data_IF_890687514690
#
_entry.id   IF_890687514690
#
_cell.length_a   1.000
_cell.length_b   1.000
_cell.length_c   1.000
_cell.angle_alpha   90.00
_cell.angle_beta   90.00
_cell.angle_gamma   90.00
#
_symmetry.space_group_name_H-M   'P 1'
#
loop_
_entity.id
_entity.type
_entity.pdbx_description
1 polymer ?
#
# COMPACT_ATOMS: atom_id res chain seq x y z
N UNK A 1 9.10 32.25 -8.79
CA UNK A 1 7.83 31.88 -9.02
C UNK A 1 7.41 31.59 -7.54
N UNK A 2 6.64 32.56 -7.25
CA UNK A 2 5.84 32.31 -5.51
C UNK A 2 5.83 31.02 -5.58
N UNK A 3 6.23 30.94 -4.29
CA UNK A 3 5.57 29.10 -3.53
C UNK A 3 4.04 29.19 -3.40
N UNK A 4 3.36 28.30 -4.09
CA UNK A 4 1.63 28.37 -3.61
C UNK A 4 1.06 28.05 -2.60
N UNK A 5 0.22 28.38 -2.05
CA UNK A 5 -0.26 28.22 -0.52
C UNK A 5 -1.08 27.13 -0.90
N UNK A 6 -1.43 25.79 0.46
CA UNK A 6 -2.09 25.15 0.32
C UNK A 6 -3.57 24.96 -0.22
N UNK A 7 -4.19 26.34 0.81
CA UNK A 7 -5.64 26.93 0.49
C UNK A 7 -5.60 27.13 -0.65
N UNK A 8 -4.98 27.88 -1.51
CA UNK A 8 -5.17 28.40 -3.51
C UNK A 8 -5.24 27.07 -3.73
N UNK A 9 -4.28 25.95 -3.61
CA UNK A 9 -4.19 24.68 -4.20
C UNK A 9 -5.30 23.89 -4.48
N UNK A 10 -5.60 23.87 -2.85
CA UNK A 10 -7.25 23.43 -2.71
C UNK A 10 -8.94 23.92 -2.89
N UNK A 11 -8.48 25.51 -3.13
CA UNK A 11 -9.38 25.94 -3.47
C UNK A 11 -9.48 25.99 -4.98
N UNK A 12 -8.55 25.92 -5.90
CA UNK A 12 -8.55 25.97 -7.36
C UNK A 12 -8.99 24.03 -7.91
N UNK A 13 -8.65 23.07 -7.01
CA UNK A 13 -8.87 21.80 -7.04
C UNK A 13 -10.26 21.53 -7.23
N UNK A 14 -10.95 22.32 -5.78
CA UNK A 14 -12.63 22.47 -5.71
C UNK A 14 -13.09 23.37 -6.73
N UNK A 15 -12.86 24.12 -7.29
CA UNK A 15 -13.52 24.64 -8.36
C UNK A 15 -13.89 23.55 -9.27
N UNK A 16 -12.64 23.34 -9.63
CA UNK A 16 -12.01 22.27 -11.30
C UNK A 16 -12.94 20.99 -10.98
N UNK A 17 -13.18 20.80 -9.78
CA UNK A 17 -14.08 19.58 -9.42
C UNK A 17 -15.56 19.66 -9.61
N UNK A 18 -16.01 20.60 -9.89
CA UNK A 18 -17.16 21.35 -9.55
C UNK A 18 -18.00 21.41 -11.02
N UNK A 19 -17.41 21.43 -11.72
CA UNK A 19 -17.45 21.27 -13.04
C UNK A 19 -17.49 19.96 -13.93
N UNK A 20 -17.18 18.78 -12.73
CA UNK A 20 -17.16 17.59 -13.76
C UNK A 20 -17.98 16.59 -12.33
N UNK A 21 -17.05 16.16 -11.92
CA UNK A 21 -17.77 15.26 -10.36
C UNK A 21 -17.84 15.59 -9.41
N UNK A 22 -17.59 16.88 -8.57
CA UNK A 22 -17.24 17.24 -7.04
C UNK A 22 -15.88 16.29 -6.85
N UNK A 23 -15.75 17.25 -5.60
CA UNK A 23 -14.74 16.31 -4.25
C UNK A 23 -15.65 16.48 -3.18
N UNK A 24 -14.85 15.57 -2.33
CA UNK A 24 -15.20 14.94 -1.26
C UNK A 24 -14.10 15.86 -0.02
N UNK A 25 -14.19 16.29 0.89
CA UNK A 25 -12.59 16.75 1.86
C UNK A 25 -11.94 15.36 2.06
N UNK A 26 -12.45 14.50 1.82
CA UNK A 26 -11.58 13.12 2.35
C UNK A 26 -10.60 12.37 0.77
N UNK A 27 -11.33 12.76 -0.77
CA UNK A 27 -10.64 12.62 -1.79
C UNK A 27 -9.84 13.77 -2.27
N UNK A 28 -9.99 15.22 -1.54
CA UNK A 28 -9.35 16.28 -1.45
C UNK A 28 -7.97 16.06 -1.10
N UNK A 29 -7.92 15.35 0.48
CA UNK A 29 -6.86 15.36 1.03
C UNK A 29 -6.06 14.43 0.66
N UNK A 30 -6.37 13.19 -0.51
CA UNK A 30 -5.54 12.48 -1.26
C UNK A 30 -4.88 13.03 -2.32
N UNK A 31 -5.72 13.94 -2.88
CA UNK A 31 -5.43 14.61 -4.41
C UNK A 31 -4.20 15.91 -4.21
N UNK A 32 -4.42 16.41 -3.35
CA UNK A 32 -3.57 17.53 -2.55
C UNK A 32 -1.85 16.60 -2.19
N UNK A 33 -1.82 15.44 -1.50
CA UNK A 33 -1.12 14.93 -1.33
C UNK A 33 -0.27 13.93 -2.59
N UNK A 34 -0.63 13.74 -3.43
CA UNK A 34 -0.45 13.41 -4.58
C UNK A 34 -0.21 14.82 -5.93
N UNK A 35 -0.57 15.73 -5.63
CA UNK A 35 -0.46 16.89 -6.23
C UNK A 35 0.99 17.23 -5.77
N UNK A 36 1.22 17.77 -4.28
CA UNK A 36 2.42 17.95 -3.45
C UNK A 36 3.58 16.69 -4.00
N UNK A 37 3.21 15.35 -4.18
CA UNK A 37 4.43 14.24 -4.56
C UNK A 37 5.10 14.67 -5.96
N UNK A 38 3.84 14.15 -6.50
CA UNK A 38 4.42 14.12 -8.20
C UNK A 38 4.94 15.95 -9.05
N UNK A 39 4.66 16.73 -7.73
CA UNK A 39 5.38 18.20 -8.24
C UNK A 39 6.41 17.88 -7.50
N UNK A 40 7.21 17.42 -6.67
CA UNK A 40 8.05 17.29 -5.71
C UNK A 40 9.15 16.55 -6.28
N UNK A 41 8.85 15.36 -6.62
CA UNK A 41 9.41 14.38 -8.30
C UNK A 41 9.91 15.15 -9.51
N UNK A 42 8.61 15.65 -10.14
CA UNK A 42 9.20 16.35 -11.27
C UNK A 42 10.17 18.13 -10.96
N UNK A 43 10.07 18.57 -10.03
CA UNK A 43 10.40 20.06 -10.10
C UNK A 43 11.77 19.82 -9.25
N UNK A 44 12.15 18.87 -8.00
CA UNK A 44 13.05 19.05 -7.02
C UNK A 44 12.58 20.17 -6.13
N UNK A 45 11.05 20.60 -5.78
CA UNK A 45 10.95 21.57 -4.88
C UNK A 45 9.62 21.24 -4.06
N UNK A 46 8.51 21.90 -3.45
CA UNK A 46 7.42 21.80 -3.11
C UNK A 46 6.51 22.31 -4.10
N UNK A 47 5.49 22.13 -4.15
CA UNK A 47 4.29 22.52 -4.72
C UNK A 47 3.56 24.24 -3.74
N UNK A 48 3.77 23.57 -2.34
CA UNK A 48 3.42 24.25 -1.08
C UNK A 48 3.80 23.88 -0.16
N UNK A 49 4.33 24.68 0.99
CA UNK A 49 4.95 24.90 2.06
C UNK A 49 3.91 23.57 3.19
N UNK A 50 2.89 23.43 3.33
CA UNK A 50 2.18 22.82 4.16
C UNK A 50 2.55 21.16 3.74
N UNK A 51 2.32 20.43 5.10
CA UNK A 51 3.15 19.28 5.37
C UNK A 51 1.52 18.26 5.65
N UNK A 52 2.09 16.78 5.49
CA UNK A 52 1.30 15.49 5.76
C UNK A 52 1.23 15.04 6.74
N UNK A 53 0.56 14.54 7.57
CA UNK A 53 0.91 13.64 8.44
C UNK A 53 0.09 12.01 8.00
N UNK A 54 0.94 10.95 8.65
CA UNK A 54 -0.34 9.80 8.38
C UNK A 54 -1.12 9.50 8.80
N UNK A 55 -2.32 9.57 8.88
CA UNK A 55 -3.47 9.15 9.45
C UNK A 55 -4.23 7.98 9.30
N UNK A 56 -5.49 7.28 9.67
CA UNK A 56 -6.25 6.10 9.56
C UNK A 56 -6.67 6.37 8.51
N UNK A 57 -7.09 7.31 7.57
CA UNK A 57 -7.20 7.03 6.34
C UNK A 57 -6.59 7.71 5.44
N UNK A 58 -5.30 7.59 5.47
CA UNK A 58 -3.92 8.03 4.72
C UNK A 58 -3.52 9.61 4.86
N UNK A 59 -2.43 9.81 3.94
CA UNK A 59 -1.94 11.54 4.24
C UNK A 59 -2.54 12.49 4.43
N UNK A 60 -2.76 13.12 5.53
CA UNK A 60 -3.90 14.28 6.26
C UNK A 60 -3.09 15.51 6.18
N UNK A 61 -3.31 16.66 5.53
CA UNK A 61 -3.35 17.80 6.24
C UNK A 61 -4.14 18.76 6.82
N UNK A 62 -3.91 19.03 8.73
CA UNK A 62 -4.69 19.18 10.03
C UNK A 62 -5.10 20.28 9.39
N UNK A 63 -4.89 21.08 8.37
CA UNK A 63 -5.39 22.88 8.79
C UNK A 63 -6.70 22.54 7.28
N UNK A 64 -6.24 21.77 6.08
CA UNK A 64 -7.43 21.64 5.20
C UNK A 64 -8.49 20.49 5.76
N UNK A 65 -8.24 19.67 7.07
CA UNK A 65 -8.92 18.53 7.33
C UNK A 65 -10.08 19.39 8.49
N UNK A 66 -9.69 20.57 9.53
CA UNK A 66 -9.90 21.26 9.97
C UNK A 66 -11.01 22.23 9.20
N UNK A 67 -10.15 22.92 7.83
CA UNK A 67 -11.68 23.94 7.47
C UNK A 67 -12.96 22.80 6.55
N UNK A 68 -12.48 21.90 6.35
CA UNK A 68 -13.82 20.92 5.60
C UNK A 68 -14.40 19.62 6.09
N UNK A 69 -13.94 19.49 7.29
CA UNK A 69 -14.17 18.44 7.80
C UNK A 69 -15.82 18.54 8.60
N UNK A 70 -16.76 19.33 7.95
CA UNK A 70 -17.99 19.25 8.42
C UNK A 70 -19.05 18.75 7.55
N UNK A 71 -18.23 18.70 6.53
CA UNK A 71 -19.36 18.55 4.97
C UNK A 71 -19.27 16.98 4.72
N UNK A 72 -18.21 16.23 5.63
CA UNK A 72 -18.38 14.61 5.77
C UNK A 72 -18.76 14.12 5.10
N UNK A 73 -19.57 13.80 3.84
CA UNK A 73 -19.20 13.13 2.70
C UNK A 73 -19.63 13.86 1.57
N UNK A 74 -20.31 15.20 2.20
CA UNK A 74 -20.98 15.71 0.53
C UNK A 74 -19.52 16.35 0.35
N UNK A 75 -20.03 16.82 -1.13
CA UNK A 75 -19.13 17.57 -2.11
C UNK A 75 -18.98 18.97 -1.54
N UNK A 76 -17.46 19.64 -2.20
CA UNK A 76 -16.97 20.73 -1.16
C UNK A 76 -17.32 21.83 -2.28
N UNK A 77 -18.08 23.12 -2.00
CA UNK A 77 -18.13 23.96 -2.98
C UNK A 77 -17.26 25.41 -2.65
N UNK A 78 -16.97 25.85 -3.57
CA UNK A 78 -16.41 27.24 -3.67
C UNK A 78 -16.57 27.88 -4.96
N UNK A 79 -16.98 29.04 -4.67
CA UNK A 79 -17.59 30.03 -5.53
C UNK A 79 -16.65 30.20 -6.91
N UNK A 80 -16.67 29.85 -8.07
CA UNK A 80 -15.89 30.01 -9.07
C UNK A 80 -15.01 31.68 -9.42
N UNK A 81 -15.63 32.41 -8.32
CA UNK A 81 -15.02 33.92 -8.91
C UNK A 81 -14.04 34.39 -7.72
N UNK A 82 -13.86 32.86 -6.88
CA UNK A 82 -13.23 32.81 -5.46
C UNK A 82 -11.58 32.84 -6.61
N UNK A 83 -10.75 33.99 -6.50
CA UNK A 83 -9.38 34.07 -6.77
C UNK A 83 -8.52 33.31 -6.30
N UNK A 84 -7.90 32.75 -6.71
CA UNK A 84 -6.37 31.73 -6.77
C UNK A 84 -5.36 32.80 -6.99
N UNK A 85 -4.55 33.36 -6.31
CA UNK A 85 -3.67 34.55 -6.16
C UNK A 85 -2.11 34.00 -6.60
N UNK A 86 -2.20 32.60 -6.36
CA UNK A 86 -0.63 31.63 -5.91
C UNK A 86 0.03 30.97 -7.50
N UNK A 87 -1.00 30.62 -8.51
CA UNK A 87 -1.01 29.69 -9.08
C UNK A 87 -0.76 30.09 -10.62
N UNK A 88 0.16 30.27 -11.28
CA UNK A 88 0.50 30.59 -12.55
C UNK A 88 -0.05 29.16 -13.56
N UNK A 89 -0.17 29.54 -14.71
CA UNK A 89 -0.86 28.36 -15.68
C UNK A 89 -0.30 27.69 -16.16
N UNK A 90 1.40 27.35 -15.49
CA UNK A 90 1.60 25.76 -15.30
C UNK A 90 1.45 24.86 -13.98
N UNK A 91 1.36 25.48 -13.13
CA UNK A 91 0.64 24.89 -12.29
C UNK A 91 -0.62 24.78 -12.15
N UNK A 92 -1.50 25.43 -12.75
CA UNK A 92 -2.99 25.34 -13.44
C UNK A 92 -3.52 24.14 -13.87
N UNK A 93 -2.74 23.82 -15.24
CA UNK A 93 -2.73 22.99 -15.83
C UNK A 93 -1.94 21.21 -15.50
N UNK A 94 -0.65 21.99 -14.52
CA UNK A 94 -0.54 20.44 -13.53
C UNK A 94 -1.62 19.72 -12.56
N UNK A 95 -2.19 20.47 -11.68
CA UNK A 95 -3.13 20.47 -11.20
C UNK A 95 -4.73 19.77 -11.74
N UNK A 96 -4.59 20.16 -12.55
CA UNK A 96 -5.56 19.41 -13.37
C UNK A 96 -5.70 18.53 -14.39
N UNK A 97 -4.34 17.89 -14.63
CA UNK A 97 -3.41 16.56 -14.90
C UNK A 97 -3.92 15.76 -13.68
N UNK A 98 -3.25 15.73 -12.20
CA UNK A 98 -3.60 15.05 -10.96
C UNK A 98 -4.66 14.99 -10.84
N UNK A 99 -5.51 16.32 -10.87
CA UNK A 99 -7.31 15.85 -11.02
C UNK A 99 -7.89 14.70 -11.80
N UNK A 100 -7.61 15.39 -12.75
CA UNK A 100 -8.28 13.93 -13.69
C UNK A 100 -7.85 12.73 -13.68
N UNK A 101 -6.41 12.60 -13.51
CA UNK A 101 -6.10 11.26 -13.10
C UNK A 101 -7.18 10.38 -12.00
N UNK A 102 -7.17 11.24 -10.58
CA UNK A 102 -7.62 10.64 -9.32
C UNK A 102 -8.72 10.91 -9.05
N UNK A 103 -9.58 12.03 -9.64
CA UNK A 103 -10.74 12.18 -9.03
C UNK A 103 -12.17 10.91 -9.30
N UNK A 104 -11.61 10.60 -10.78
CA UNK A 104 -12.45 9.15 -11.14
C UNK A 104 -11.99 7.86 -10.14
N UNK A 105 -11.05 7.51 -9.95
CA UNK A 105 -10.87 6.44 -9.19
C UNK A 105 -11.88 6.66 -7.99
N UNK A 106 -12.18 7.49 -7.24
CA UNK A 106 -13.47 7.83 -5.94
C UNK A 106 -12.45 7.38 -4.82
N UNK A 107 -13.30 7.87 -3.46
CA UNK A 107 -12.67 7.79 -2.01
C UNK A 107 -12.20 6.78 -1.73
N UNK A 108 -12.39 5.39 -1.44
CA UNK A 108 -12.59 4.28 -1.32
C UNK A 108 -11.12 3.88 -1.76
N UNK A 109 -10.73 4.09 -2.91
CA UNK A 109 -9.72 3.41 -3.74
C UNK A 109 -8.17 4.42 -3.75
N UNK A 110 -8.53 5.48 -3.79
CA UNK A 110 -7.87 6.38 -3.52
C UNK A 110 -7.10 6.80 -1.55
N UNK A 111 -7.74 6.20 -1.37
CA UNK A 111 -7.44 6.17 0.42
C UNK A 111 -6.46 4.35 0.28
N UNK A 112 -7.44 3.57 -0.02
CA UNK A 112 -6.10 1.92 0.03
C UNK A 112 -5.14 2.02 -0.67
N UNK A 113 -5.08 2.90 -1.96
CA UNK A 113 -3.81 3.18 -3.06
C UNK A 113 -2.72 4.29 -1.70
N UNK A 114 -3.39 5.42 -1.37
CA UNK A 114 -2.27 6.11 -0.72
C UNK A 114 -1.86 5.21 0.69
N UNK A 115 -2.15 4.20 1.54
CA UNK A 115 -2.00 3.46 2.45
C UNK A 115 -1.54 1.79 1.69
N UNK A 116 -0.90 2.13 0.49
CA UNK A 116 0.30 0.88 0.13
C UNK A 116 1.41 1.81 -0.57
N UNK A 117 1.33 3.39 -0.15
CA UNK A 117 2.55 3.76 -0.22
C UNK A 117 3.56 3.90 1.15
N UNK A 118 4.95 3.86 0.98
CA UNK A 118 5.84 3.77 1.94
C UNK A 118 6.02 5.29 3.05
N UNK A 119 5.42 6.25 2.12
CA UNK A 119 5.62 7.12 3.31
C UNK A 119 4.53 7.54 4.05
N UNK A 120 3.06 6.77 3.89
CA UNK A 120 2.29 6.67 4.61
C UNK A 120 2.86 5.37 5.85
N UNK A 121 2.65 4.03 4.99
CA UNK A 121 2.92 3.01 5.67
C UNK A 121 4.29 3.25 6.54
N UNK A 122 5.24 3.89 6.18
CA UNK A 122 6.28 3.71 7.26
C UNK A 122 6.21 4.54 8.79
N UNK A 123 4.88 5.59 8.30
CA UNK A 123 4.79 7.08 9.72
C UNK A 123 3.17 6.69 10.25
N UNK A 124 2.27 5.60 9.39
CA UNK A 124 1.42 5.32 10.10
C UNK A 124 1.43 4.76 11.34
N UNK A 125 0.97 5.01 12.66
CA UNK A 125 0.89 4.52 14.01
C UNK A 125 -0.51 5.01 14.83
N UNK A 126 -0.98 3.40 14.84
CA UNK A 126 -2.69 3.94 15.23
C UNK A 126 -2.65 4.94 16.48
N UNK A 127 -3.81 5.70 16.67
CA UNK A 127 -3.53 6.75 17.50
C UNK A 127 -3.19 7.48 17.29
N UNK A 128 -1.62 8.01 16.31
CA UNK A 128 -0.92 8.96 16.24
C UNK A 128 -0.30 9.69 14.97
N UNK A 129 -0.74 10.71 14.95
CA UNK A 129 -0.86 11.40 13.57
C UNK A 129 0.64 12.00 13.11
N UNK A 130 1.36 11.25 12.76
CA UNK A 130 3.19 11.42 12.52
C UNK A 130 3.05 12.41 11.15
N UNK A 131 4.23 13.00 11.54
CA UNK A 131 4.45 13.58 10.18
C UNK A 131 5.39 12.64 9.15
N UNK A 132 4.93 13.27 7.77
CA UNK A 132 5.43 12.80 7.10
C UNK A 132 6.09 13.96 5.97
N UNK A 133 7.40 13.36 5.96
CA UNK A 133 8.63 14.66 5.39
C UNK A 133 8.45 14.33 3.98
N UNK A 134 8.88 15.75 3.91
CA UNK A 134 8.96 16.14 2.12
C UNK A 134 9.54 15.62 1.21
N UNK A 135 10.52 14.83 2.03
CA UNK A 135 11.73 14.38 1.41
C UNK A 135 11.25 13.08 1.22
N UNK A 136 10.74 12.24 2.38
CA UNK A 136 10.34 11.02 2.08
C UNK A 136 9.04 11.21 1.35
N UNK A 137 8.06 11.73 0.99
CA UNK A 137 7.02 11.88 0.00
C UNK A 137 7.93 11.95 -1.35
N UNK A 138 9.28 12.77 -1.93
CA UNK A 138 9.47 13.16 -2.79
C UNK A 138 10.50 11.86 -3.23
N UNK A 139 11.25 11.24 -2.36
CA UNK A 139 12.01 9.46 -2.46
C UNK A 139 10.86 8.89 -2.76
N UNK A 140 9.59 8.79 -2.61
CA UNK A 140 8.94 7.80 -3.46
C UNK A 140 8.42 8.29 -4.71
N UNK A 141 7.65 9.62 -5.19
CA UNK A 141 7.14 9.79 -6.23
C UNK A 141 7.92 10.26 -7.25
N UNK A 142 9.67 10.04 -6.72
CA UNK A 142 10.43 10.29 -7.64
C UNK A 142 11.10 8.67 -8.75
N UNK A 143 10.33 7.95 -8.08
CA UNK A 143 10.06 6.39 -9.06
C UNK A 143 9.56 6.17 -9.79
N UNK A 144 8.54 7.25 -10.30
CA UNK A 144 7.19 6.66 -11.75
C UNK A 144 6.94 8.41 -11.88
N UNK A 145 7.68 7.48 -13.66
CA UNK A 145 7.87 8.48 -14.62
C UNK A 145 6.68 9.16 -15.45
N UNK A 146 5.28 8.36 -14.93
CA UNK A 146 3.97 9.15 -15.06
C UNK A 146 3.36 8.75 -13.88
N UNK A 147 2.15 9.48 -14.26
CA UNK A 147 0.60 9.08 -12.92
C UNK A 147 0.03 8.37 -13.66
N UNK A 148 0.46 7.33 -15.10
CA UNK A 148 -0.68 6.14 -15.09
C UNK A 148 0.36 5.30 -14.27
N UNK A 149 1.63 5.18 -14.44
CA UNK A 149 2.72 4.20 -13.76
C UNK A 149 2.41 3.94 -12.12
N UNK A 150 2.17 4.99 -11.61
CA UNK A 150 1.74 4.90 -10.21
C UNK A 150 0.58 4.20 -9.87
N UNK A 151 -0.45 4.65 -10.71
CA UNK A 151 -1.95 4.15 -10.60
C UNK A 151 -1.81 2.62 -10.69
N UNK A 152 -1.39 1.80 -11.99
CA UNK A 152 -1.12 0.85 -11.89
C UNK A 152 -0.51 0.02 -10.85
N UNK A 153 0.68 0.77 -10.59
CA UNK A 153 1.63 -0.13 -9.53
C UNK A 153 0.95 0.32 -7.86
N UNK A 154 0.00 1.17 -7.73
CA UNK A 154 -0.85 1.48 -6.67
C UNK A 154 -1.63 0.02 -6.61
N UNK A 155 -2.61 0.23 -7.89
CA UNK A 155 -3.53 -0.83 -8.09
C UNK A 155 -3.15 -2.35 -7.86
N UNK A 156 -2.04 -2.36 -8.31
CA UNK A 156 -1.27 -3.97 -8.30
C UNK A 156 -0.93 -4.27 -6.64
N UNK A 157 -0.29 -3.16 -5.91
CA UNK A 157 -0.23 -3.58 -4.59
C UNK A 157 -1.68 -3.96 -3.88
N UNK A 158 -2.44 -2.72 -4.22
CA UNK A 158 -4.00 -3.08 -3.48
C UNK A 158 -4.26 -4.50 -3.92
N UNK A 159 -4.61 -5.16 -4.74
CA UNK A 159 -5.14 -6.08 -5.18
C UNK A 159 -4.41 -6.93 -4.20
N UNK A 160 -2.86 -6.75 -4.33
CA UNK A 160 -1.95 -7.89 -3.15
C UNK A 160 -2.43 -7.96 -2.04
N UNK A 161 -2.63 -6.65 -1.67
CA UNK A 161 -3.13 -6.63 0.36
C UNK A 161 -4.41 -7.49 0.38
N UNK A 162 -5.47 -7.39 -0.92
CA UNK A 162 -6.26 -8.08 -0.71
C UNK A 162 -6.32 -10.02 -0.94
N UNK A 163 -5.47 -10.12 -1.58
CA UNK A 163 -4.91 -11.22 -1.55
C UNK A 163 -4.49 -12.06 -0.15
N UNK A 164 -3.49 -11.27 0.01
CA UNK A 164 -3.31 -11.85 1.78
C UNK A 164 -3.96 -11.55 2.81
N UNK A 165 -4.96 -10.30 2.49
CA UNK A 165 -6.30 -10.70 3.83
C UNK A 165 -6.95 -11.63 3.42
N UNK A 166 -7.07 -12.39 1.98
CA UNK A 166 -8.18 -13.40 1.73
C UNK A 166 -7.16 -14.54 1.99
N UNK A 167 -6.03 -14.16 2.72
CA UNK A 167 -5.43 -15.64 2.87
C UNK A 167 -5.23 -15.67 4.61
N UNK A 168 -5.03 -14.46 5.12
CA UNK A 168 -5.50 -14.54 6.31
C UNK A 168 -6.33 -14.84 6.92
N UNK A 169 -7.70 -14.76 6.47
CA UNK A 169 -9.34 -15.72 6.61
C UNK A 169 -9.54 -16.69 6.51
N UNK A 170 -9.01 -17.18 5.04
CA UNK A 170 -8.42 -18.93 5.22
C UNK A 170 -7.86 -19.54 6.22
N UNK A 171 -6.75 -19.00 6.25
CA UNK A 171 -5.82 -19.52 7.60
C UNK A 171 -6.46 -19.71 8.63
N UNK A 172 -7.31 -18.57 9.14
CA UNK A 172 -8.02 -18.31 10.44
C UNK A 172 -9.11 -19.25 9.90
N UNK A 173 -9.62 -19.97 9.21
CA UNK A 173 -10.36 -20.87 8.87
C UNK A 173 -10.27 -22.88 9.08
N UNK A 174 -8.85 -23.22 8.97
CA UNK A 174 -8.18 -23.96 8.93
C UNK A 174 -8.74 -25.00 10.29
N UNK A 175 -8.34 -24.33 11.02
CA UNK A 175 -8.06 -25.16 12.17
C UNK A 175 -9.52 -26.18 12.78
N UNK A 176 -10.57 -25.39 12.45
CA UNK A 176 -11.93 -25.63 12.53
C UNK A 176 -12.27 -26.87 11.57
N UNK A 177 -11.39 -27.21 10.91
CA UNK A 177 -11.45 -28.01 9.81
C UNK A 177 -11.88 -29.70 10.46
N UNK A 178 -12.53 -30.93 9.80
CA UNK A 178 -12.83 -32.29 10.20
C UNK A 178 -11.33 -32.94 9.80
N UNK A 179 -10.44 -34.26 10.11
CA UNK A 179 -9.78 -34.52 9.76
C UNK A 179 -10.25 -35.58 8.03
N UNK A 180 -9.52 -35.17 7.37
CA UNK A 180 -10.49 -35.86 5.49
C UNK A 180 -10.78 -34.68 5.13
N UNK A 181 -10.61 -33.41 5.74
CA UNK A 181 -10.70 -32.11 4.41
C UNK A 181 -10.52 -32.19 3.31
N UNK A 182 -9.50 -32.42 3.41
CA UNK A 182 -8.52 -32.90 1.74
C UNK A 182 -8.10 -34.28 1.19
N UNK A 183 -8.48 -34.69 -0.09
CA UNK A 183 -8.40 -35.97 -0.82
C UNK A 183 -7.31 -36.37 -0.22
N UNK A 184 -7.15 -37.31 0.41
CA UNK A 184 -5.81 -38.49 0.93
C UNK A 184 -6.34 -39.03 2.45
N UNK A 185 -5.87 -40.09 2.49
CA UNK A 185 -6.32 -40.85 3.98
C UNK A 185 -5.33 -40.01 4.93
N UNK A 186 -5.94 -39.74 6.02
CA UNK A 186 -5.46 -39.10 7.33
C UNK A 186 -4.78 -37.37 7.30
N UNK A 187 -5.55 -36.77 5.98
CA UNK A 187 -5.05 -35.34 6.52
C UNK A 187 -5.57 -34.72 7.45
N UNK A 188 -4.69 -34.61 8.25
CA UNK A 188 -4.67 -34.01 9.27
C UNK A 188 -5.03 -32.08 9.37
N UNK A 189 -5.59 -31.49 9.45
CA UNK A 189 -5.76 -29.81 9.74
C UNK A 189 -4.47 -29.13 10.29
N UNK A 190 -4.08 -28.28 10.15
CA UNK A 190 -3.13 -27.09 10.82
C UNK A 190 -3.35 -26.98 11.65
N UNK A 191 -2.68 -26.71 12.47
CA UNK A 191 -3.06 -26.41 14.04
C UNK A 191 -3.22 -24.84 13.96
N UNK A 192 -3.84 -24.28 14.43
CA UNK A 192 -4.32 -22.83 15.04
C UNK A 192 -2.42 -21.95 15.12
N UNK A 193 -1.91 -22.52 15.90
CA UNK A 193 -0.26 -22.39 15.34
C UNK A 193 0.10 -21.66 14.54
N UNK A 194 0.63 -23.01 13.36
CA UNK A 194 0.70 -22.87 12.57
C UNK A 194 0.21 -21.62 11.18
N UNK A 195 -1.38 -21.53 11.52
CA UNK A 195 -1.91 -20.80 10.83
C UNK A 195 -1.78 -19.41 11.04
N UNK A 196 -1.71 -19.31 12.43
CA UNK A 196 -0.89 -17.79 13.00
C UNK A 196 0.44 -17.17 12.37
N UNK A 197 1.30 -18.16 13.00
CA UNK A 197 2.91 -17.83 11.86
C UNK A 197 3.04 -17.58 10.68
N UNK A 198 2.07 -18.20 9.76
CA UNK A 198 2.14 -18.56 8.72
C UNK A 198 1.50 -17.02 8.01
N UNK A 199 0.04 -16.62 9.24
CA UNK A 199 -0.40 -15.46 8.51
C UNK A 199 0.63 -13.91 8.85
N UNK A 200 0.95 -14.50 10.35
CA UNK A 200 2.39 -13.31 10.22
C UNK A 200 3.30 -13.14 9.51
N UNK A 201 3.37 -14.44 8.65
CA UNK A 201 4.80 -14.35 7.70
C UNK A 201 4.19 -13.41 6.58
N UNK A 202 3.30 -14.21 6.01
CA UNK A 202 2.37 -13.29 4.97
C UNK A 202 2.17 -11.75 5.21
N UNK A 203 1.59 -11.28 6.54
CA UNK A 203 1.87 -9.80 6.81
C UNK A 203 3.23 -8.69 7.13
N UNK A 204 4.36 -9.95 7.50
CA UNK A 204 5.41 -9.11 6.97
C UNK A 204 6.19 -9.09 5.87
N UNK A 205 5.57 -9.91 5.14
CA UNK A 205 6.36 -10.40 4.17
C UNK A 205 5.47 -9.03 3.13
N UNK A 206 4.57 -8.91 3.18
CA UNK A 206 3.56 -7.54 2.06
C UNK A 206 4.60 -6.12 2.60
N UNK A 207 4.30 -6.30 4.17
CA UNK A 207 4.82 -5.03 4.50
C UNK A 207 6.46 -4.74 4.15
N UNK A 208 7.47 -5.52 4.13
CA UNK A 208 8.44 -5.52 3.87
C UNK A 208 8.26 -5.29 2.36
N UNK A 209 8.16 -5.80 1.76
CA UNK A 209 7.76 -5.50 0.11
C UNK A 209 7.14 -4.16 -0.13
N UNK A 210 6.50 -3.66 0.51
CA UNK A 210 5.68 -2.27 0.25
C UNK A 210 6.53 -1.19 0.60
N UNK A 211 7.69 -1.12 2.10
CA UNK A 211 7.83 -0.51 2.43
C UNK A 211 9.03 -0.14 1.68
N UNK A 212 10.15 -0.79 1.73
CA UNK A 212 11.46 -0.71 0.92
C UNK A 212 11.40 -0.55 -0.86
N UNK A 213 10.25 -0.94 -1.00
CA UNK A 213 10.60 -0.48 -2.80
C UNK A 213 8.64 0.79 -3.34
N UNK A 214 9.10 1.63 -3.81
CA UNK A 214 8.04 2.36 -4.39
C UNK A 214 6.81 1.54 -5.56
N UNK A 215 8.17 0.51 -6.35
CA UNK A 215 7.30 0.07 -7.01
C UNK A 215 7.80 -1.44 -7.32
N UNK A 216 7.50 -2.68 -6.27
CA UNK A 216 8.05 -3.84 -6.46
C UNK A 216 7.92 -4.51 -7.27
N UNK A 217 8.25 -5.54 -7.38
CA UNK A 217 7.85 -7.00 -8.21
C UNK A 217 6.92 -7.72 -7.58
N UNK A 218 6.05 -7.67 -7.96
CA UNK A 218 4.62 -8.59 -6.71
C UNK A 218 5.18 -9.71 -7.35
N UNK A 219 5.07 -10.58 -6.11
CA UNK A 219 5.33 -12.33 -7.00
C UNK A 219 3.86 -12.90 -6.84
N UNK A 220 3.39 -13.96 -7.60
CA UNK A 220 2.67 -14.67 -7.40
C UNK A 220 3.05 -15.67 -6.50
N UNK A 221 1.46 -15.21 -5.83
CA UNK A 221 1.29 -15.82 -4.20
C UNK A 221 0.44 -16.96 -4.60
N UNK A 222 0.70 -18.81 -4.24
CA UNK A 222 -0.18 -19.57 -4.24
C UNK A 222 0.00 -20.12 -2.37
N UNK A 223 -0.60 -20.98 -2.08
CA UNK A 223 -1.06 -21.13 -0.60
C UNK A 223 -1.96 -22.73 -1.02
N UNK A 224 -1.72 -23.53 -0.39
CA UNK A 224 -2.14 -24.75 -0.02
C UNK A 224 -1.83 -25.43 0.89
N UNK A 225 -2.60 -26.92 1.52
CA UNK A 225 -2.56 -27.82 2.85
C UNK A 225 -1.26 -28.64 2.24
N UNK A 226 -0.54 -28.53 3.50
CA UNK A 226 0.40 -29.41 3.41
C UNK A 226 0.08 -31.08 3.66
N UNK A 227 -0.28 -32.23 3.03
CA UNK A 227 -0.86 -33.49 2.99
C UNK A 227 -0.80 -34.17 4.37
N UNK A 228 0.39 -33.82 5.03
CA UNK A 228 0.75 -34.84 6.63
C UNK A 228 0.46 -33.94 7.48
N UNK A 229 0.21 -32.34 6.72
CA UNK A 229 -0.54 -31.49 8.17
C UNK A 229 0.31 -30.39 7.76
N UNK A 230 -0.51 -29.31 8.49
CA UNK A 230 -0.05 -27.82 7.74
C UNK A 230 0.11 -27.24 6.30
N UNK A 231 0.97 -25.79 5.90
CA UNK A 231 0.49 -24.94 5.50
C UNK A 231 1.87 -24.86 4.35
N UNK A 232 1.64 -24.86 3.51
CA UNK A 232 2.71 -24.69 2.27
C UNK A 232 2.55 -23.14 1.10
N UNK A 233 3.60 -22.54 1.28
CA UNK A 233 3.15 -21.23 0.76
C UNK A 233 4.16 -20.91 -0.75
N UNK A 234 3.59 -20.55 -1.79
CA UNK A 234 5.17 -20.85 -2.70
C UNK A 234 4.41 -19.09 -3.61
N UNK A 235 5.94 -18.20 -3.40
CA UNK A 235 6.21 -17.24 -4.05
C UNK A 235 6.82 -17.03 -5.25
N UNK A 236 6.38 -16.98 -6.71
CA UNK A 236 7.28 -17.27 -7.56
C UNK A 236 7.47 -15.44 -8.25
N UNK A 237 8.56 -15.11 -8.37
CA UNK A 237 9.31 -13.80 -8.78
C UNK A 237 9.93 -14.14 -10.20
N UNK A 238 10.44 -13.21 -10.92
CA UNK A 238 10.77 -13.73 -12.56
C UNK A 238 12.18 -14.27 -11.84
N UNK A 239 13.09 -13.92 -11.09
CA UNK A 239 14.49 -14.54 -10.77
C UNK A 239 14.48 -15.25 -9.88
N UNK A 240 13.59 -15.79 -8.78
CA UNK A 240 13.55 -16.51 -7.66
C UNK A 240 12.42 -17.03 -7.29
N UNK A 241 12.44 -18.30 -6.87
CA UNK A 241 10.99 -18.98 -6.16
C UNK A 241 10.96 -19.49 -5.15
N UNK A 242 10.41 -19.35 -4.41
CA UNK A 242 10.34 -19.60 -2.79
C UNK A 242 9.17 -20.54 -2.33
N UNK A 243 9.46 -21.63 -2.06
CA UNK A 243 8.82 -22.57 -1.26
C UNK A 243 8.87 -22.88 0.30
N UNK A 244 7.32 -22.27 1.19
CA UNK A 244 7.68 -22.19 2.29
C UNK A 244 6.63 -23.43 2.77
N UNK A 245 7.07 -24.46 3.56
CA UNK A 245 5.82 -25.51 4.24
C UNK A 245 6.12 -25.30 5.90
N UNK A 246 4.88 -24.90 6.46
CA UNK A 246 4.90 -25.11 7.75
C UNK A 246 4.35 -26.45 7.63
N UNK A 247 4.47 -26.81 9.05
CA UNK A 247 4.28 -28.32 9.78
C UNK A 247 3.55 -28.63 10.92
N UNK A 248 2.76 -29.47 11.18
CA UNK A 248 1.93 -28.85 12.39
C UNK A 248 2.87 -29.18 13.58
N UNK A 249 4.50 -29.63 13.42
CA UNK A 249 5.20 -29.89 14.04
C UNK A 249 5.90 -28.82 14.79
N UNK A 250 5.73 -28.25 14.40
CA UNK A 250 6.49 -26.66 14.33
C UNK A 250 7.77 -26.67 13.64
N UNK A 251 8.34 -27.57 12.57
CA UNK A 251 9.26 -27.34 11.66
C UNK A 251 8.63 -26.31 10.44
N UNK A 252 10.10 -26.15 9.46
CA UNK A 252 9.26 -25.08 8.49
C UNK A 252 10.78 -25.52 7.70
N UNK A 253 10.13 -26.19 6.43
CA UNK A 253 10.99 -26.28 5.51
C UNK A 253 10.69 -24.72 4.29
N UNK A 254 12.09 -24.38 3.58
CA UNK A 254 12.93 -23.26 3.11
C UNK A 254 13.10 -23.66 1.94
N UNK A 255 12.65 -23.61 0.86
CA UNK A 255 13.24 -24.68 -0.30
C UNK A 255 13.12 -22.99 -1.61
N UNK A 256 14.60 -22.60 -1.78
CA UNK A 256 14.68 -21.64 -2.83
C UNK A 256 15.27 -22.00 -4.04
N UNK A 257 14.62 -21.58 -5.41
CA UNK A 257 15.26 -21.84 -6.69
C UNK A 257 15.94 -20.61 -7.59
N UNK A 258 16.15 -20.76 -7.95
CA UNK A 258 17.07 -19.24 -8.61
C UNK A 258 17.24 -19.96 -10.16
N UNK A 259 17.69 -19.41 -11.23
CA UNK A 259 18.22 -20.08 -12.26
C UNK A 259 19.61 -20.75 -12.42
N UNK A 260 20.29 -20.99 -11.33
CA UNK A 260 21.40 -21.53 -11.61
C UNK A 260 21.78 -22.44 -10.21
N UNK A 261 20.59 -22.20 -9.09
CA UNK A 261 21.00 -22.66 -7.65
C UNK A 261 19.50 -23.06 -7.18
N UNK A 262 19.76 -24.26 -6.78
CA UNK A 262 18.29 -24.78 -5.81
C UNK A 262 19.01 -25.28 -3.69
N UNK A 263 18.35 -24.39 -3.38
CA UNK A 263 18.33 -24.48 -1.74
C UNK A 263 17.73 -24.67 -1.33
N UNK A 264 18.01 -26.01 0.37
CA UNK A 264 16.68 -26.37 1.37
C UNK A 264 17.20 -25.89 2.40
N UNK A 265 16.26 -25.55 3.19
CA UNK A 265 16.57 -25.34 4.72
C UNK A 265 15.24 -25.68 5.79
N UNK A 266 15.71 -26.67 6.84
CA UNK A 266 14.73 -27.13 7.47
C UNK A 266 15.15 -26.59 8.49
N UNK A 267 14.08 -25.70 9.55
CA UNK A 267 13.98 -25.10 10.25
C UNK A 267 12.99 -25.22 11.30
N UNK A 268 13.18 -25.11 12.88
CA UNK A 268 11.77 -24.45 13.90
C UNK A 268 11.07 -23.64 13.35
N UNK A 269 10.24 -22.90 13.94
CA UNK A 269 8.98 -21.59 13.72
C UNK A 269 9.97 -20.64 14.32
N UNK A 270 10.51 -20.90 15.44
CA UNK A 270 10.96 -19.85 16.40
C UNK A 270 12.57 -18.96 14.84
N UNK A 271 13.19 -20.15 14.66
CA UNK A 271 14.55 -19.67 13.77
C UNK A 271 14.08 -18.94 12.88
N UNK A 272 12.74 -19.78 12.36
CA UNK A 272 12.64 -19.15 10.64
C UNK A 272 11.93 -17.64 10.89
N UNK A 273 11.52 -17.15 12.32
CA UNK A 273 10.76 -16.05 12.59
C UNK A 273 12.21 -14.93 12.27
N UNK A 274 13.79 -15.80 13.36
CA UNK A 274 14.54 -15.00 13.06
C UNK A 274 15.30 -14.45 11.67
N UNK A 275 15.21 -15.68 10.99
CA UNK A 275 16.15 -15.74 9.97
C UNK A 275 15.30 -15.63 8.94
N UNK A 276 13.83 -15.49 8.72
CA UNK A 276 13.04 -15.09 7.80
C UNK A 276 13.49 -14.14 6.16
N UNK A 277 14.32 -13.15 6.77
CA UNK A 277 14.43 -11.53 5.40
C UNK A 277 15.35 -12.44 4.91
N UNK A 278 16.45 -13.30 5.13
CA UNK A 278 17.44 -13.67 4.75
C UNK A 278 17.05 -14.33 3.36
N UNK A 279 15.83 -14.83 3.74
CA UNK A 279 14.95 -16.20 2.49
C UNK A 279 15.01 -15.14 1.54
N UNK A 280 14.07 -14.02 1.96
CA UNK A 280 13.09 -13.22 1.34
C UNK A 280 13.87 -12.04 0.48
N UNK A 281 15.60 -12.10 0.43
CA UNK A 281 16.89 -11.14 0.06
C UNK A 281 16.66 -11.17 -1.28
N UNK A 282 15.94 -10.20 -2.06
CA UNK A 282 15.97 -10.41 -3.56
C UNK A 282 14.72 -10.62 -4.29
N UNK A 283 13.53 -10.35 -2.81
CA UNK A 283 12.21 -10.18 -3.26
C UNK A 283 11.52 -8.89 -2.94
N UNK A 284 12.03 -8.74 -1.71
CA UNK A 284 11.60 -7.45 -0.63
C UNK A 284 12.96 -6.55 -0.61
#
# INVERSE_FOLDING_TARGET
MATSTIDDVATYLIQESNMSLGITHRELQKILYYSQGFYLAKYNRPLFDADFDAWKYGPVNTGIWGRFKQYGYANLYVSPDKEVVTLDTAKKAFLVSILSAFLSIGQTKLIGMSHTDHPWENNYIEGMNKRISKEQIQDFFINFDTIEEYVSTAEAKLQFSKLIQSRGDYLNSLPDLEEGWISGNKAVPPTAEVCRECNKFLQSFERNLFSKHAAPVIPKLIMGPVPSGGVGVELHSPSKNIYINFYNDALVDVSIETSDEFTEHELNLDLFNEEMGLFLEGIV
#
